data_IF_075055117594
#
_entry.id   IF_075055117594
#
_cell.length_a   1.000
_cell.length_b   1.000
_cell.length_c   1.000
_cell.angle_alpha   90.00
_cell.angle_beta   90.00
_cell.angle_gamma   90.00
#
_symmetry.space_group_name_H-M   'P 1'
#
loop_
_entity.id
_entity.type
_entity.pdbx_description
1 polymer ?
#
# COMPACT_ATOMS: atom_id res chain seq x y z
N UNK A 1 1.33 22.23 -8.95
CA UNK A 1 0.63 22.12 -7.42
C UNK A 1 2.05 22.03 -6.76
N UNK A 2 2.49 23.04 -6.05
CA UNK A 2 3.77 22.85 -5.01
C UNK A 2 3.23 23.74 -3.65
N UNK A 3 3.38 22.66 -3.01
CA UNK A 3 3.22 23.32 -1.67
C UNK A 3 4.66 23.03 -1.13
N UNK A 4 5.23 23.94 -0.34
CA UNK A 4 6.41 24.30 0.04
C UNK A 4 6.59 23.25 1.33
N UNK A 5 5.38 22.40 1.58
CA UNK A 5 5.61 21.78 3.31
C UNK A 5 5.26 20.26 2.64
N UNK A 6 5.11 19.58 1.29
CA UNK A 6 4.68 18.68 1.21
C UNK A 6 5.54 18.15 -0.32
N UNK A 7 6.35 16.80 -0.14
CA UNK A 7 6.73 16.11 -0.85
C UNK A 7 6.13 15.30 -1.49
N UNK A 8 5.79 15.30 -2.71
CA UNK A 8 4.79 14.24 -3.49
C UNK A 8 6.11 12.90 -4.41
N UNK A 9 5.74 11.64 -4.01
CA UNK A 9 6.46 10.93 -4.57
C UNK A 9 5.71 9.85 -5.43
N UNK A 10 6.05 9.98 -6.37
CA UNK A 10 4.61 8.77 -7.49
C UNK A 10 5.88 8.11 -7.99
N UNK A 11 6.05 6.90 -7.54
CA UNK A 11 7.19 5.66 -8.51
C UNK A 11 6.65 4.95 -9.03
N UNK A 12 7.09 4.40 -10.11
CA UNK A 12 6.82 3.64 -11.62
C UNK A 12 6.99 2.56 -11.60
N UNK A 13 5.87 1.50 -11.45
CA UNK A 13 6.08 0.35 -11.32
C UNK A 13 6.71 -0.49 -12.31
N UNK A 14 7.42 -1.38 -11.94
CA UNK A 14 8.07 -2.34 -12.87
C UNK A 14 7.38 -3.24 -13.52
N UNK A 15 7.86 -3.12 -14.89
CA UNK A 15 7.18 -4.06 -16.19
C UNK A 15 7.47 -5.52 -15.99
N UNK A 16 6.13 -6.11 -15.94
CA UNK A 16 5.53 -7.57 -15.33
C UNK A 16 4.80 -8.04 -16.46
N UNK A 17 4.83 -9.51 -16.32
CA UNK A 17 3.69 -10.37 -16.83
C UNK A 17 2.66 -10.08 -16.51
N UNK A 18 1.10 -9.83 -16.75
CA UNK A 18 0.14 -10.08 -15.60
C UNK A 18 -0.68 -11.12 -16.42
N UNK A 19 -1.11 -11.97 -15.92
CA UNK A 19 -1.80 -13.02 -15.60
C UNK A 19 -3.14 -12.70 -16.23
N UNK A 20 -4.28 -11.98 -15.81
CA UNK A 20 -5.50 -11.66 -16.12
C UNK A 20 -5.51 -10.90 -17.56
N UNK A 21 -4.33 -10.45 -17.98
CA UNK A 21 -3.83 -10.08 -19.51
C UNK A 21 -3.50 -10.64 -20.34
N UNK A 22 -3.86 -12.46 -20.26
CA UNK A 22 -3.04 -13.11 -21.01
C UNK A 22 -1.58 -13.40 -21.10
N UNK A 23 -1.27 -12.98 -20.03
CA UNK A 23 0.70 -12.72 -19.68
C UNK A 23 1.05 -11.26 -20.46
N UNK A 24 0.55 -10.55 -21.13
CA UNK A 24 0.82 -9.16 -21.55
C UNK A 24 1.94 -8.37 -20.40
N UNK A 25 3.00 -8.34 -20.87
CA UNK A 25 3.87 -7.42 -20.17
C UNK A 25 3.62 -6.21 -20.18
N UNK A 26 3.77 -5.55 -18.82
CA UNK A 26 2.88 -3.86 -18.64
C UNK A 26 3.25 -3.34 -17.30
N UNK A 27 3.37 -2.11 -17.25
CA UNK A 27 3.97 -1.68 -15.68
C UNK A 27 2.49 -2.35 -14.61
N UNK A 28 2.95 -2.76 -13.57
CA UNK A 28 2.15 -3.38 -12.63
C UNK A 28 3.42 -3.96 -11.52
N UNK A 29 2.79 -3.86 -10.25
CA UNK A 29 3.38 -3.89 -9.14
C UNK A 29 3.10 -5.27 -8.37
N UNK A 30 2.27 -6.22 -8.87
CA UNK A 30 2.59 -7.58 -8.89
C UNK A 30 1.62 -8.12 -9.50
N UNK A 31 1.59 -9.58 -9.87
CA UNK A 31 0.88 -10.42 -10.47
C UNK A 31 -0.57 -9.84 -10.15
N UNK A 32 -1.80 -9.70 -11.32
CA UNK A 32 -2.63 -9.85 -11.00
C UNK A 32 -3.29 -11.41 -11.75
N UNK A 33 -4.04 -11.94 -10.63
CA UNK A 33 -4.61 -13.48 -11.56
C UNK A 33 -6.27 -13.51 -11.63
N UNK A 34 -6.74 -12.31 -11.34
CA UNK A 34 -8.16 -12.51 -11.26
C UNK A 34 -8.85 -10.62 -10.39
N UNK A 35 -10.14 -10.32 -10.74
CA UNK A 35 -10.71 -9.54 -10.06
C UNK A 35 -11.43 -9.73 -8.74
N UNK A 36 -12.31 -10.92 -8.64
CA UNK A 36 -13.16 -11.32 -7.69
C UNK A 36 -12.50 -11.18 -6.51
N UNK A 37 -13.12 -11.57 -4.97
CA UNK A 37 -12.84 -11.33 -3.68
C UNK A 37 -11.99 -13.27 -3.52
N UNK A 38 -12.85 -14.30 -4.38
CA UNK A 38 -12.15 -15.28 -4.55
C UNK A 38 -11.26 -15.87 -5.48
N UNK A 39 -10.48 -15.06 -5.99
CA UNK A 39 -9.42 -14.84 -6.44
C UNK A 39 -8.15 -15.58 -6.31
N UNK A 40 -7.34 -16.64 -7.15
CA UNK A 40 -5.91 -16.58 -6.23
C UNK A 40 -4.82 -15.23 -6.41
N UNK A 41 -4.59 -15.01 -4.95
CA UNK A 41 -3.40 -13.58 -5.18
C UNK A 41 -2.13 -14.15 -5.56
N UNK A 42 -1.28 -13.50 -5.66
CA UNK A 42 -0.01 -13.06 -6.02
C UNK A 42 0.78 -12.72 -4.63
N UNK A 43 0.90 -13.28 -3.22
CA UNK A 43 0.95 -13.55 -2.40
C UNK A 43 2.23 -12.72 -2.31
N UNK A 44 3.29 -14.03 -3.00
CA UNK A 44 4.94 -13.81 -3.21
C UNK A 44 5.25 -12.10 -3.35
N UNK A 45 4.29 -11.41 -4.59
CA UNK A 45 4.53 -10.53 -5.12
C UNK A 45 4.46 -9.52 -4.68
N UNK A 46 2.93 -9.50 -4.04
CA UNK A 46 2.33 -8.36 -3.17
C UNK A 46 3.13 -8.37 -1.95
N UNK A 47 3.68 -9.14 -1.06
CA UNK A 47 5.00 -8.90 -0.04
C UNK A 47 5.92 -8.62 -0.95
N UNK A 48 6.73 -8.92 -2.17
CA UNK A 48 7.23 -8.47 -2.36
C UNK A 48 7.87 -6.71 -2.78
N UNK A 49 6.74 -6.21 -3.72
CA UNK A 49 6.77 -5.07 -3.83
C UNK A 49 6.18 -4.27 -2.07
N UNK A 50 5.43 -4.55 -1.24
CA UNK A 50 5.55 -3.98 -0.15
C UNK A 50 6.86 -3.75 0.60
N UNK A 51 7.62 -4.77 0.75
CA UNK A 51 8.77 -4.47 1.06
C UNK A 51 9.53 -3.60 0.66
N UNK A 52 8.98 -3.29 -1.11
CA UNK A 52 9.94 -2.16 -1.64
C UNK A 52 9.36 -0.67 -0.97
N UNK A 53 8.33 -0.79 -0.83
CA UNK A 53 6.97 0.57 -0.57
C UNK A 53 7.70 0.55 0.77
N UNK A 54 7.69 -0.22 1.56
CA UNK A 54 8.42 0.33 3.16
C UNK A 54 9.70 0.63 3.13
N UNK A 55 10.35 -0.04 1.96
CA UNK A 55 11.90 0.55 1.93
C UNK A 55 11.97 1.65 1.88
N UNK A 56 11.58 2.47 0.48
CA UNK A 56 11.18 3.85 0.57
C UNK A 56 10.31 4.95 1.77
N UNK A 57 10.00 3.91 2.58
CA UNK A 57 9.17 5.07 3.99
C UNK A 57 10.27 4.90 4.94
N UNK A 58 11.04 3.98 4.77
CA UNK A 58 12.80 4.16 6.05
C UNK A 58 13.58 5.43 5.31
N UNK A 59 13.74 5.41 4.02
CA UNK A 59 14.45 6.34 3.43
C UNK A 59 14.01 7.59 3.38
N UNK A 60 13.08 8.12 3.55
CA UNK A 60 11.88 9.08 3.64
C UNK A 60 12.37 9.43 5.04
N UNK A 61 12.16 8.63 5.98
CA UNK A 61 12.15 9.02 7.44
C UNK A 61 13.52 9.29 8.33
N UNK A 62 14.82 8.02 6.89
CA UNK A 62 16.21 8.49 7.15
C UNK A 62 16.32 9.83 6.68
N UNK A 63 15.50 10.31 5.84
CA UNK A 63 16.10 11.99 5.48
C UNK A 63 15.24 12.82 6.16
N UNK A 64 14.75 12.81 7.25
CA UNK A 64 14.44 13.48 8.47
C UNK A 64 12.78 13.30 8.69
N UNK A 65 12.04 13.05 7.77
CA UNK A 65 10.80 13.26 7.36
C UNK A 65 9.99 11.90 8.77
N UNK A 66 9.29 12.35 9.94
CA UNK A 66 8.89 11.22 11.00
C UNK A 66 7.58 10.30 10.09
N UNK A 67 7.48 9.27 10.75
CA UNK A 67 6.81 8.34 9.96
C UNK A 67 4.86 9.13 10.30
N UNK A 68 4.83 10.04 11.39
CA UNK A 68 3.35 10.40 11.37
C UNK A 68 2.99 11.45 10.59
N UNK A 69 4.28 12.25 9.61
CA UNK A 69 3.83 13.01 8.29
C UNK A 69 3.59 12.18 7.04
N UNK A 70 3.69 11.01 6.99
CA UNK A 70 3.92 10.46 5.83
C UNK A 70 2.43 9.71 5.54
N UNK A 71 1.91 10.08 4.34
CA UNK A 71 0.59 9.56 3.71
C UNK A 71 1.42 8.94 2.42
N UNK A 72 0.82 7.36 2.97
CA UNK A 72 0.72 6.45 1.60
C UNK A 72 -0.61 6.20 0.95
N UNK A 73 -0.53 6.33 -0.23
CA UNK A 73 -1.77 5.77 -1.10
C UNK A 73 -1.60 5.70 -2.50
N UNK A 74 -2.44 5.84 -2.79
CA UNK A 74 -2.71 4.89 -4.32
C UNK A 74 -4.12 4.60 -5.03
N UNK A 75 -4.00 4.53 -6.29
CA UNK A 75 -5.39 3.95 -7.15
C UNK A 75 -5.47 2.64 -7.53
N UNK A 76 -6.53 1.81 -7.41
CA UNK A 76 -6.93 0.57 -8.14
C UNK A 76 -5.73 -0.38 -7.34
N UNK A 77 -4.88 -1.16 -8.27
CA UNK A 77 -4.00 -1.88 -7.53
C UNK A 77 -2.62 -1.12 -6.60
N UNK A 78 -2.59 -0.23 -7.20
CA UNK A 78 -1.55 1.03 -6.39
C UNK A 78 -2.21 1.58 -4.90
N UNK A 79 -3.82 1.42 -5.10
CA UNK A 79 -4.49 1.56 -3.59
C UNK A 79 -4.19 -0.02 -3.17
N UNK A 80 -4.45 -0.73 -3.35
CA UNK A 80 -4.41 -2.16 -2.97
C UNK A 80 -3.16 -2.57 -2.23
N UNK A 81 -1.77 -2.06 -2.91
CA UNK A 81 -0.37 -2.27 -2.21
C UNK A 81 -0.37 -1.11 -1.10
N UNK A 82 -0.71 -0.06 -1.79
CA UNK A 82 -0.53 1.48 -0.02
C UNK A 82 -1.40 0.80 0.78
N UNK A 83 -2.31 0.05 0.88
CA UNK A 83 -3.46 -0.61 1.88
C UNK A 83 -2.45 -1.63 2.61
N UNK A 84 -1.87 -2.94 2.34
CA UNK A 84 -1.17 -3.80 2.44
C UNK A 84 0.19 -3.40 2.88
N UNK A 85 0.72 -2.22 2.38
CA UNK A 85 2.24 -1.97 2.38
C UNK A 85 2.00 -0.76 3.92
N UNK A 86 1.06 -0.57 4.57
CA UNK A 86 0.63 0.43 5.45
C UNK A 86 0.24 -0.26 6.63
N UNK A 87 -0.70 -1.20 6.44
CA UNK A 87 -1.18 -1.84 7.71
C UNK A 87 -0.34 -2.87 8.11
N UNK A 88 0.93 -3.25 7.09
CA UNK A 88 1.80 -4.51 7.92
C UNK A 88 2.98 -3.75 7.95
N UNK A 89 3.07 -2.25 8.10
CA UNK A 89 4.15 -1.24 8.65
C UNK A 89 4.56 -1.15 9.41
N UNK A 90 5.68 -1.55 10.43
CA UNK A 90 5.95 -0.93 11.54
C UNK A 90 5.77 0.11 12.67
N UNK A 91 5.72 1.16 11.95
CA UNK A 91 5.87 2.52 12.18
C UNK A 91 4.74 3.18 11.86
N UNK A 92 3.88 3.37 12.92
CA UNK A 92 2.49 4.41 12.68
C UNK A 92 2.65 5.61 11.37
N UNK A 93 2.28 5.35 10.68
CA UNK A 93 1.88 6.48 9.49
C UNK A 93 0.92 7.78 9.03
N UNK A 94 0.99 8.44 8.73
CA UNK A 94 0.10 9.58 9.25
C UNK A 94 -1.75 9.60 8.85
N UNK A 95 -1.57 8.55 6.86
CA UNK A 95 -2.66 8.32 7.47
C UNK A 95 -2.27 7.50 5.68
N UNK A 96 -3.44 6.63 5.03
CA UNK A 96 -3.75 5.51 4.26
C UNK A 96 -5.21 6.60 3.56
N UNK A 97 -4.26 6.67 1.82
CA UNK A 97 -5.61 7.13 0.96
C UNK A 97 -5.54 6.28 -0.18
N UNK A 98 -6.64 5.40 -0.39
CA UNK A 98 -7.10 4.41 -1.09
C UNK A 98 -8.29 4.82 -2.22
N UNK A 99 -8.02 5.23 -3.21
CA UNK A 99 -8.97 5.44 -4.26
C UNK A 99 -9.37 3.88 -5.20
N UNK A 100 -10.51 3.33 -5.03
CA UNK A 100 -11.11 2.70 -5.90
C UNK A 100 -10.13 1.15 -6.23
N UNK A 101 -10.33 0.61 -5.02
CA UNK A 101 -9.09 -0.69 -4.86
C UNK A 101 -9.60 -1.95 -3.83
N UNK A 102 -9.18 -2.76 -3.12
CA UNK A 102 -9.34 -3.42 -2.75
C UNK A 102 -8.01 -4.02 -1.35
N UNK A 103 -8.16 -4.51 -0.10
CA UNK A 103 -7.27 -4.85 0.24
C UNK A 103 -7.15 -6.50 -0.33
N UNK A 104 -5.20 -6.45 -0.44
CA UNK A 104 -4.99 -7.82 -0.57
C UNK A 104 -4.29 -8.48 0.66
N UNK A 105 -4.36 -9.68 0.66
CA UNK A 105 -3.88 -11.18 1.62
C UNK A 105 -5.29 -10.33 3.16
N UNK A 106 -6.32 -10.04 2.67
CA UNK A 106 -7.14 -9.61 3.75
C UNK A 106 -7.36 -10.67 4.67
N UNK A 107 -6.98 -11.51 4.54
CA UNK A 107 -7.22 -12.98 5.67
C UNK A 107 -6.57 -12.61 6.58
N UNK A 108 -4.90 -12.22 5.72
CA UNK A 108 -4.25 -12.22 7.19
C UNK A 108 -3.67 -10.99 7.90
N UNK A 109 -4.67 -9.82 7.22
CA UNK A 109 -4.34 -8.66 8.08
C UNK A 109 -5.38 -9.21 9.51
N UNK A 110 -5.34 -9.07 10.51
CA UNK A 110 -5.58 -9.48 11.64
C UNK A 110 -6.75 -8.68 12.31
N UNK A 111 -7.52 -8.44 13.06
CA UNK A 111 -8.98 -8.09 12.95
C UNK A 111 -8.48 -6.41 13.63
N UNK A 112 -8.82 -5.11 12.71
CA UNK A 112 -8.47 -3.87 12.74
C UNK A 112 -9.71 -3.46 13.68
N UNK A 113 -10.40 -3.84 14.32
CA UNK A 113 -11.33 -3.13 15.20
C UNK A 113 -10.60 -2.68 16.65
N UNK A 114 -9.83 -3.32 16.77
CA UNK A 114 -9.17 -2.53 17.77
C UNK A 114 -8.31 -1.82 17.63
N UNK A 115 -7.88 -1.45 16.39
CA UNK A 115 -7.31 -0.19 16.10
C UNK A 115 -8.35 1.62 16.41
N UNK A 116 -9.66 1.38 15.42
CA UNK A 116 -10.63 2.20 15.65
C UNK A 116 -10.82 2.45 17.00
N UNK A 117 -10.78 1.61 18.35
CA UNK A 117 -11.20 1.97 19.31
C UNK A 117 -10.37 2.86 19.85
N UNK A 118 -9.05 2.60 19.78
CA UNK A 118 -7.82 3.77 20.66
C UNK A 118 -8.12 5.02 19.69
N UNK A 119 -8.52 5.10 18.87
CA UNK A 119 -9.01 6.61 17.99
C UNK A 119 -10.08 7.27 18.58
N UNK A 120 -11.25 6.10 18.62
CA UNK A 120 -12.55 6.83 19.33
C UNK A 120 -12.27 7.56 20.73
N UNK A 121 -11.47 6.58 21.63
CA UNK A 121 -11.79 6.97 23.23
C UNK A 121 -10.27 8.16 23.49
N UNK A 122 -9.66 7.98 22.42
CA UNK A 122 -8.65 9.38 22.73
C UNK A 122 -9.43 10.96 22.42
N UNK A 123 -10.60 10.58 22.20
CA UNK A 123 -11.31 12.40 21.93
C UNK A 123 -12.56 12.25 22.60
N UNK A 124 -12.88 11.34 23.46
CA UNK A 124 -13.83 11.36 24.57
C UNK A 124 -13.35 11.14 26.45
#
# INVERSE_FOLDING_TARGET
MRSGYIKFVCPHAPVAPVTINGGMTMPSWFDLKGLSASSAEDEVGIKAASKEVQGWLDEEIKSGIPSNRIILGGFSQGGALALYSGLTYEKPLAGLVAFSCWLPLHQEIGDVSTVFESFLFQYV
#
